data_IF_045931241541
#
_entry.id   IF_045931241541
#
_cell.length_a   1.000
_cell.length_b   1.000
_cell.length_c   1.000
_cell.angle_alpha   90.00
_cell.angle_beta   90.00
_cell.angle_gamma   90.00
#
_symmetry.space_group_name_H-M   'P 1'
#
loop_
_entity.id
_entity.type
_entity.pdbx_description
1 polymer ?
#
# COMPACT_ATOMS: atom_id res chain seq x y z
N UNK A 1 36.85 -6.61 -18.47
CA UNK A 1 36.31 -6.61 -16.82
C UNK A 1 35.27 -7.23 -16.68
N UNK A 2 35.03 -7.77 -16.17
CA UNK A 2 33.51 -8.82 -15.94
C UNK A 2 32.81 -7.86 -14.54
N UNK A 3 31.92 -7.82 -14.54
CA UNK A 3 30.88 -7.08 -13.76
C UNK A 3 31.04 -7.80 -12.40
N UNK A 4 30.60 -6.84 -11.00
CA UNK A 4 30.32 -7.34 -9.47
C UNK A 4 28.95 -7.55 -9.26
N UNK A 5 28.36 -8.48 -9.15
CA UNK A 5 26.97 -9.22 -9.19
C UNK A 5 26.66 -8.84 -7.69
N UNK A 6 25.67 -8.30 -7.21
CA UNK A 6 25.66 -8.24 -5.88
C UNK A 6 23.91 -8.83 -5.52
N UNK A 7 23.36 -9.67 -5.07
CA UNK A 7 22.04 -9.96 -5.09
C UNK A 7 21.54 -10.07 -2.95
N UNK A 8 20.24 -9.08 -2.56
CA UNK A 8 19.72 -9.39 -1.54
C UNK A 8 18.57 -9.43 -1.79
N UNK A 9 18.05 -9.82 -0.87
CA UNK A 9 16.74 -10.69 -0.28
C UNK A 9 15.77 -10.54 0.89
N UNK A 10 14.89 -10.56 1.10
CA UNK A 10 13.90 -10.44 2.59
C UNK A 10 13.08 -11.96 2.79
N UNK A 11 13.34 -12.08 4.29
CA UNK A 11 12.91 -13.04 4.70
C UNK A 11 11.43 -12.71 5.72
N UNK A 12 10.58 -12.31 5.67
CA UNK A 12 9.32 -11.97 6.81
C UNK A 12 8.83 -13.33 7.18
N UNK A 13 9.18 -13.21 8.72
CA UNK A 13 8.53 -13.48 10.04
C UNK A 13 7.29 -12.82 10.32
N UNK A 14 6.01 -14.00 10.33
CA UNK A 14 4.63 -13.34 10.63
C UNK A 14 4.40 -14.13 12.06
N UNK A 15 3.92 -13.14 12.60
CA UNK A 15 3.05 -13.90 13.91
C UNK A 15 2.13 -15.07 13.74
N UNK A 16 2.18 -15.62 14.75
CA UNK A 16 1.72 -17.20 14.57
C UNK A 16 0.11 -16.94 15.29
N UNK A 17 -0.11 -15.73 15.69
CA UNK A 17 -1.53 -15.43 15.44
C UNK A 17 -1.63 -14.13 14.97
N UNK A 18 -1.77 -14.06 13.74
CA UNK A 18 -1.93 -12.85 12.70
C UNK A 18 -3.44 -12.13 12.67
N UNK A 19 -2.82 -11.13 12.87
CA UNK A 19 -4.19 -9.91 13.60
C UNK A 19 -4.02 -8.94 11.51
N UNK A 20 -4.58 -9.49 10.78
CA UNK A 20 -4.48 -8.68 9.46
C UNK A 20 -5.91 -7.38 9.32
N UNK A 21 -5.37 -6.34 9.95
CA UNK A 21 -5.91 -5.10 9.63
C UNK A 21 -5.19 -3.68 9.45
N UNK A 22 -6.30 -2.82 8.80
CA UNK A 22 -5.33 -1.63 7.98
C UNK A 22 -7.06 -1.06 7.94
N UNK A 23 -6.60 0.29 7.62
CA UNK A 23 -7.61 1.58 7.91
C UNK A 23 -7.19 2.42 6.20
N UNK A 24 -8.08 3.06 5.95
CA UNK A 24 -8.17 3.88 4.08
C UNK A 24 -8.93 4.84 4.78
N UNK A 25 -8.14 6.38 5.33
CA UNK A 25 -8.52 7.34 5.04
C UNK A 25 -8.72 7.90 3.74
N UNK A 26 -10.00 8.73 2.82
CA UNK A 26 -10.07 8.84 1.64
C UNK A 26 -10.00 10.29 1.49
N UNK A 27 -10.36 11.15 3.00
CA UNK A 27 -9.55 12.24 3.23
C UNK A 27 -8.53 12.69 2.77
N UNK A 28 -7.79 12.27 3.83
CA UNK A 28 -6.46 12.45 3.88
C UNK A 28 -5.63 11.50 2.76
N UNK A 29 -6.33 10.54 1.90
CA UNK A 29 -5.52 9.87 1.25
C UNK A 29 -4.64 8.67 1.81
N UNK A 30 -4.58 8.21 2.77
CA UNK A 30 -3.78 7.53 3.59
C UNK A 30 -4.35 5.96 3.89
N UNK A 31 -3.76 4.68 3.65
CA UNK A 31 -3.73 3.58 3.68
C UNK A 31 -2.77 3.38 5.17
N UNK A 32 -3.20 2.70 6.42
CA UNK A 32 -2.68 2.63 7.43
C UNK A 32 -2.50 0.80 7.28
N UNK A 33 -1.31 0.33 8.33
CA UNK A 33 -1.12 -1.00 9.07
C UNK A 33 -1.65 -0.85 10.55
N UNK A 34 -2.76 -1.23 11.00
CA UNK A 34 -3.21 -1.45 12.27
C UNK A 34 -3.33 -2.77 12.58
N UNK A 35 -2.82 -3.72 11.87
CA UNK A 35 -2.75 -5.09 12.45
C UNK A 35 -1.39 -5.30 13.18
N UNK A 36 -0.87 -6.66 13.07
CA UNK A 36 0.25 -6.97 13.78
C UNK A 36 0.81 -7.30 12.57
N UNK A 37 0.41 -8.30 11.41
CA UNK A 37 1.31 -8.48 10.18
C UNK A 37 1.82 -7.33 9.22
N UNK A 38 2.43 -7.95 8.30
CA UNK A 38 3.48 -7.40 7.05
C UNK A 38 2.29 -7.66 6.20
N UNK A 39 2.08 -6.27 4.65
CA UNK A 39 1.39 -7.13 3.93
C UNK A 39 2.01 -5.49 2.70
N UNK A 40 1.54 -6.02 1.13
CA UNK A 40 1.87 -5.80 0.00
C UNK A 40 0.77 -4.63 -0.06
N UNK A 41 0.58 -2.96 0.15
CA UNK A 41 -0.63 -2.46 -0.67
C UNK A 41 -0.17 -2.42 -2.29
N UNK A 42 -1.51 -2.15 -3.33
CA UNK A 42 -1.61 -2.22 -4.14
C UNK A 42 -2.32 -1.04 -4.85
N UNK A 43 -1.72 -0.04 -5.55
CA UNK A 43 -2.44 1.61 -5.97
C UNK A 43 -2.48 1.32 -7.18
N UNK A 44 -3.57 0.67 -8.20
CA UNK A 44 -4.12 0.86 -9.15
C UNK A 44 -4.53 2.32 -9.87
N UNK A 45 -4.61 2.25 -11.24
CA UNK A 45 -4.94 3.16 -12.01
C UNK A 45 -6.26 3.31 -12.07
N UNK A 46 -6.50 1.70 -12.16
CA UNK A 46 -7.94 1.33 -12.62
C UNK A 46 -8.31 -0.42 -12.38
N UNK A 47 -9.24 -1.17 -12.61
CA UNK A 47 -9.20 -2.12 -12.14
C UNK A 47 -8.94 -3.25 -13.17
N UNK A 48 -8.69 -2.84 -14.50
CA UNK A 48 -7.81 -3.98 -15.37
C UNK A 48 -6.60 -3.46 -15.80
N UNK A 49 -6.38 -2.74 -14.73
CA UNK A 49 -4.82 -2.97 -14.99
C UNK A 49 -3.71 -3.90 -14.32
N UNK A 50 -2.94 -3.79 -15.11
CA UNK A 50 -1.72 -4.82 -14.33
C UNK A 50 -0.91 -4.67 -13.28
N UNK A 51 -0.29 -5.18 -12.86
CA UNK A 51 0.34 -5.34 -10.81
C UNK A 51 1.28 -4.40 -11.15
N UNK A 52 1.92 -4.72 -12.67
CA UNK A 52 3.00 -3.18 -13.10
C UNK A 52 2.75 -2.26 -13.25
N UNK A 53 1.52 -1.73 -13.82
CA UNK A 53 1.39 -0.68 -13.96
C UNK A 53 0.79 0.57 -12.59
N UNK A 54 0.46 -0.33 -11.46
CA UNK A 54 0.43 0.30 -10.13
C UNK A 54 0.92 0.72 -9.20
N UNK A 55 1.26 1.52 -8.32
CA UNK A 55 2.10 1.71 -7.04
C UNK A 55 2.39 0.59 -6.06
N UNK A 56 3.12 0.12 -5.87
CA UNK A 56 3.39 -1.11 -4.63
C UNK A 56 4.29 -0.54 -3.33
N UNK A 57 3.92 -0.64 -2.28
CA UNK A 57 4.57 -0.86 -0.90
C UNK A 57 4.52 -1.89 -0.01
N UNK A 58 5.31 -2.06 0.83
CA UNK A 58 5.42 -3.41 1.58
C UNK A 58 5.06 -2.38 2.98
N UNK A 59 3.89 -2.69 3.83
CA UNK A 59 4.00 -1.96 4.93
C UNK A 59 3.94 -2.65 5.83
N UNK A 60 4.48 -2.57 6.95
CA UNK A 60 4.99 -3.08 8.58
C UNK A 60 3.76 -2.73 9.18
N UNK A 61 3.82 -3.31 10.23
CA UNK A 61 2.85 -2.95 11.54
C UNK A 61 2.98 -1.31 11.72
N UNK A 62 2.03 -0.17 11.68
CA UNK A 62 2.37 0.70 12.26
C UNK A 62 2.90 1.75 10.90
N UNK A 63 3.17 1.39 9.76
CA UNK A 63 3.29 1.98 8.79
C UNK A 63 2.16 2.56 7.84
N UNK A 64 2.49 4.42 7.56
CA UNK A 64 1.55 4.77 6.62
C UNK A 64 1.87 4.92 5.48
N UNK A 65 0.58 4.69 4.42
CA UNK A 65 1.44 5.00 3.12
C UNK A 65 0.34 6.40 3.03
N UNK A 66 0.96 7.65 2.18
CA UNK A 66 -0.09 8.67 1.86
C UNK A 66 0.09 8.99 0.15
N UNK A 67 -1.48 9.28 -0.19
CA UNK A 67 -0.25 9.15 -1.70
C UNK A 67 -1.95 9.68 -2.19
N UNK A 68 -1.44 10.69 -3.15
CA UNK A 68 -2.96 11.85 -3.80
C UNK A 68 -3.79 10.83 -4.84
N UNK A 69 -3.43 9.29 -5.33
CA UNK A 69 -4.41 8.94 -5.61
C UNK A 69 -5.06 8.15 -5.07
N UNK A 70 -5.45 8.23 -3.82
CA UNK A 70 -5.98 7.19 -2.43
C UNK A 70 -6.88 8.86 -2.00
N UNK A 71 -6.65 9.96 -2.94
CA UNK A 71 -7.84 11.43 -2.23
C UNK A 71 -9.35 10.79 -2.96
N UNK A 72 -10.45 10.63 -3.00
CA UNK A 72 -11.56 11.09 -3.04
C UNK A 72 -11.20 12.57 -3.68
N UNK A 73 -11.26 13.02 -4.55
CA UNK A 73 -12.09 14.09 -5.39
C UNK A 73 -13.65 14.39 -4.15
N UNK A 74 -13.18 15.67 -3.43
CA UNK A 74 -14.77 16.42 -2.45
C UNK A 74 -16.13 16.07 -3.49
N UNK A 75 -16.75 15.19 -3.28
CA UNK A 75 -18.19 15.08 -3.68
C UNK A 75 -18.96 16.22 -4.34
N UNK A 76 -18.71 16.77 -5.56
CA UNK A 76 -19.49 17.89 -5.89
C UNK A 76 -20.76 18.15 -5.05
N UNK A 77 -21.09 18.83 -4.73
CA UNK A 77 -22.09 19.39 -3.94
C UNK A 77 -23.21 19.55 -5.39
N UNK A 78 -23.54 18.03 -5.12
CA UNK A 78 -25.03 18.37 -6.43
C UNK A 78 -26.22 18.62 -5.58
N UNK A 79 -26.83 19.87 -5.43
CA UNK A 79 -28.14 20.42 -5.02
C UNK A 79 -28.12 22.05 -4.75
N UNK A 80 -27.78 22.90 -5.52
CA UNK A 80 -28.09 23.64 -5.62
C UNK A 80 -28.54 24.63 -7.00
#
# INVERSE_FOLDING_TARGET
MEPVVVMDTILVVRPREVQFKWSFDKVAGTVSNTGNTWFKLLIKPGCDSTEEEGDAWYLRPGDVVRQPALRQPGEPLSGL
#
